data_IF_935132489944
#
_entry.id   IF_935132489944
#
_cell.length_a   1.000
_cell.length_b   1.000
_cell.length_c   1.000
_cell.angle_alpha   90.00
_cell.angle_beta   90.00
_cell.angle_gamma   90.00
#
_symmetry.space_group_name_H-M   'P 1'
#
loop_
_entity.id
_entity.type
_entity.pdbx_description
1 polymer ?
#
# COMPACT_ATOMS: atom_id res chain seq x y z
N UNK A 1 43.96 -32.33 -66.16
CA UNK A 1 42.94 -32.70 -66.43
C UNK A 1 42.50 -33.76 -65.55
N UNK A 2 41.17 -33.37 -64.94
CA UNK A 2 40.76 -33.62 -63.71
C UNK A 2 39.03 -34.90 -64.63
N UNK A 3 39.28 -35.69 -64.76
CA UNK A 3 38.39 -37.11 -65.14
C UNK A 3 37.29 -36.89 -64.39
N UNK A 4 35.92 -36.48 -64.55
CA UNK A 4 34.69 -36.74 -64.08
C UNK A 4 34.57 -37.93 -64.48
N UNK A 5 34.14 -38.73 -63.12
CA UNK A 5 33.68 -40.32 -63.26
C UNK A 5 32.33 -40.28 -63.60
N UNK A 6 31.67 -41.08 -63.84
CA UNK A 6 30.20 -41.27 -64.42
C UNK A 6 29.43 -41.80 -63.44
N UNK A 7 28.38 -40.62 -62.70
CA UNK A 7 27.71 -41.07 -61.92
C UNK A 7 26.48 -42.19 -62.51
N UNK A 8 26.76 -43.38 -61.89
CA UNK A 8 26.03 -44.43 -62.27
C UNK A 8 24.15 -44.10 -61.72
N UNK A 9 24.04 -44.32 -62.99
CA UNK A 9 22.27 -43.86 -63.25
C UNK A 9 21.29 -45.08 -62.80
N UNK A 10 21.52 -45.54 -61.21
CA UNK A 10 20.40 -46.46 -61.10
C UNK A 10 19.53 -45.41 -60.38
N UNK A 11 18.06 -45.76 -60.67
CA UNK A 11 17.02 -44.82 -60.09
C UNK A 11 16.90 -45.13 -58.61
N UNK A 12 17.35 -46.37 -58.14
CA UNK A 12 17.29 -46.45 -56.93
C UNK A 12 18.08 -45.59 -55.66
N UNK A 13 19.22 -45.20 -56.68
CA UNK A 13 20.54 -44.50 -55.33
C UNK A 13 19.96 -43.18 -55.86
N UNK A 14 19.44 -42.70 -56.56
CA UNK A 14 18.89 -41.40 -57.09
C UNK A 14 17.77 -41.47 -56.05
N UNK A 15 16.95 -42.32 -55.44
CA UNK A 15 15.86 -41.72 -54.88
C UNK A 15 16.65 -42.17 -53.19
N UNK A 16 17.09 -42.64 -53.06
CA UNK A 16 17.86 -43.15 -51.82
C UNK A 16 18.82 -41.45 -51.36
N UNK A 17 19.55 -41.21 -52.70
CA UNK A 17 19.74 -39.73 -52.04
C UNK A 17 19.07 -38.51 -52.03
N UNK A 18 17.89 -38.18 -52.56
CA UNK A 18 16.97 -37.69 -52.55
C UNK A 18 15.88 -37.73 -51.17
N UNK A 19 15.56 -38.75 -50.91
CA UNK A 19 15.38 -39.89 -49.39
C UNK A 19 16.43 -38.90 -47.93
N UNK A 20 17.35 -39.12 -48.37
CA UNK A 20 18.01 -38.93 -47.24
C UNK A 20 18.69 -36.93 -46.88
N UNK A 21 18.47 -36.17 -48.26
CA UNK A 21 18.42 -34.73 -48.62
C UNK A 21 16.63 -34.41 -47.78
N UNK A 22 16.13 -35.19 -48.24
CA UNK A 22 15.10 -34.47 -47.27
C UNK A 22 14.79 -34.64 -45.87
N UNK A 23 16.07 -35.80 -45.10
CA UNK A 23 15.94 -36.03 -43.85
C UNK A 23 16.72 -34.65 -43.81
N UNK A 24 17.66 -34.85 -44.10
CA UNK A 24 18.88 -33.48 -43.35
C UNK A 24 17.88 -31.92 -43.42
N UNK A 25 17.08 -31.72 -45.12
CA UNK A 25 16.60 -30.64 -44.79
C UNK A 25 15.10 -30.46 -43.31
N UNK A 26 14.74 -31.82 -43.13
CA UNK A 26 14.04 -31.74 -42.04
C UNK A 26 14.52 -31.43 -40.50
N UNK A 27 15.28 -32.13 -40.17
CA UNK A 27 16.02 -32.49 -39.37
C UNK A 27 16.51 -30.38 -38.93
N UNK A 28 17.54 -29.74 -39.91
CA UNK A 28 17.44 -29.00 -39.96
C UNK A 28 16.36 -27.77 -40.03
N UNK A 29 15.07 -27.73 -39.80
CA UNK A 29 14.22 -27.05 -39.75
C UNK A 29 14.09 -26.99 -37.61
N UNK A 30 13.90 -27.93 -37.23
CA UNK A 30 13.65 -28.58 -36.10
C UNK A 30 14.42 -27.71 -34.93
N UNK A 31 16.10 -27.42 -35.64
CA UNK A 31 16.94 -26.85 -34.61
C UNK A 31 16.60 -25.32 -34.58
N UNK A 32 16.08 -24.42 -35.48
CA UNK A 32 15.59 -22.67 -35.39
C UNK A 32 14.31 -22.70 -34.41
N UNK A 33 13.77 -23.72 -34.78
CA UNK A 33 12.44 -23.45 -33.47
C UNK A 33 12.62 -23.17 -32.33
N UNK A 34 13.38 -24.15 -32.01
CA UNK A 34 14.03 -24.32 -30.39
C UNK A 34 14.61 -22.77 -30.18
N UNK A 35 15.87 -22.79 -30.38
CA UNK A 35 16.72 -21.58 -30.18
C UNK A 35 15.64 -20.23 -30.21
N UNK A 36 14.26 -20.33 -30.41
CA UNK A 36 13.70 -19.22 -30.87
C UNK A 36 12.91 -19.10 -29.39
N UNK A 37 12.45 -20.04 -28.80
CA UNK A 37 11.27 -20.31 -27.78
C UNK A 37 12.36 -20.03 -26.60
N UNK A 38 13.78 -20.51 -26.63
CA UNK A 38 14.44 -20.95 -25.33
C UNK A 38 14.86 -18.99 -24.73
N UNK A 39 15.40 -18.52 -25.91
CA UNK A 39 15.44 -16.89 -25.82
C UNK A 39 14.55 -16.43 -25.68
N UNK A 40 13.05 -16.60 -25.79
CA UNK A 40 11.67 -16.21 -25.65
C UNK A 40 11.13 -16.19 -23.66
N UNK A 41 11.72 -17.16 -23.31
CA UNK A 41 11.44 -17.85 -22.03
C UNK A 41 12.55 -17.36 -21.09
N UNK A 42 13.79 -16.41 -21.60
CA UNK A 42 14.81 -16.27 -21.15
C UNK A 42 14.33 -14.50 -20.62
N UNK A 43 13.98 -14.37 -21.85
CA UNK A 43 13.48 -12.48 -21.74
C UNK A 43 12.22 -12.63 -20.96
N UNK A 44 11.32 -13.45 -20.80
CA UNK A 44 10.10 -12.82 -19.74
C UNK A 44 10.78 -13.48 -18.58
N UNK A 45 11.22 -14.26 -17.98
CA UNK A 45 12.09 -14.52 -17.34
C UNK A 45 13.05 -13.25 -16.50
N UNK A 46 13.79 -12.39 -17.53
CA UNK A 46 14.84 -11.46 -17.17
C UNK A 46 13.75 -10.09 -16.78
N UNK A 47 12.53 -10.39 -17.35
CA UNK A 47 11.65 -9.27 -17.70
C UNK A 47 10.69 -9.33 -16.62
N UNK A 48 10.41 -10.04 -16.12
CA UNK A 48 9.52 -10.35 -14.89
C UNK A 48 10.35 -9.96 -13.57
N UNK A 49 11.53 -10.41 -13.74
CA UNK A 49 13.12 -9.98 -12.52
C UNK A 49 13.01 -8.32 -12.80
N UNK A 50 13.37 -7.84 -13.48
CA UNK A 50 13.35 -6.35 -13.78
C UNK A 50 12.18 -5.58 -13.56
N UNK A 51 10.93 -5.79 -13.37
CA UNK A 51 9.58 -5.90 -13.18
C UNK A 51 9.82 -5.77 -11.66
N UNK A 52 10.26 -6.72 -11.00
CA UNK A 52 10.56 -7.46 -9.46
C UNK A 52 11.49 -6.42 -8.87
N UNK A 53 12.51 -6.19 -9.84
CA UNK A 53 13.49 -4.69 -9.04
C UNK A 53 12.85 -3.55 -8.92
N UNK A 54 11.86 -2.97 -10.09
CA UNK A 54 11.78 -1.85 -10.30
C UNK A 54 10.41 -1.69 -8.94
N UNK A 55 9.77 -2.34 -8.96
CA UNK A 55 8.81 -2.56 -7.64
C UNK A 55 9.38 -2.54 -6.15
N UNK A 56 10.23 -3.28 -6.20
CA UNK A 56 11.17 -3.08 -4.92
C UNK A 56 11.72 -1.95 -4.73
N UNK A 57 12.30 -1.26 -6.19
CA UNK A 57 12.86 -0.15 -5.84
C UNK A 57 12.05 1.55 -5.23
N UNK A 58 10.76 1.20 -5.88
CA UNK A 58 9.93 2.06 -5.90
C UNK A 58 9.38 2.19 -4.43
N UNK A 59 9.10 0.53 -4.49
CA UNK A 59 9.26 0.90 -2.06
C UNK A 59 9.83 1.62 -1.55
N UNK A 60 11.22 0.80 -1.55
CA UNK A 60 12.48 1.71 -1.01
C UNK A 60 12.61 2.98 -1.22
N UNK A 61 12.60 3.80 -2.23
CA UNK A 61 12.49 4.91 -2.28
C UNK A 61 10.90 5.55 -1.92
N UNK A 62 10.06 4.89 -1.56
CA UNK A 62 8.74 5.21 -0.61
C UNK A 62 8.97 5.57 0.68
N UNK A 63 9.79 4.33 1.41
CA UNK A 63 10.19 4.07 2.57
C UNK A 63 10.96 5.53 3.34
N UNK A 64 11.99 5.63 2.30
CA UNK A 64 13.35 6.94 2.52
C UNK A 64 12.65 7.63 2.13
N UNK A 65 11.92 8.36 1.28
CA UNK A 65 10.95 9.83 1.03
C UNK A 65 9.98 9.90 2.41
N UNK A 66 9.19 8.76 3.14
CA UNK A 66 8.84 8.95 3.95
C UNK A 66 10.04 9.36 5.51
N UNK A 67 10.60 8.42 5.91
CA UNK A 67 11.58 9.03 6.60
C UNK A 67 12.22 10.24 6.27
N UNK A 68 12.57 10.44 5.81
CA UNK A 68 13.04 11.92 4.80
C UNK A 68 11.36 13.44 5.06
N UNK A 69 10.86 13.16 5.21
CA UNK A 69 10.02 13.81 5.34
C UNK A 69 9.30 13.91 6.83
N UNK A 70 9.12 12.67 7.76
CA UNK A 70 8.76 12.78 9.28
C UNK A 70 9.56 11.75 9.56
N UNK A 71 11.13 11.86 10.25
CA UNK A 71 12.07 11.59 10.97
C UNK A 71 11.10 11.56 12.51
N UNK A 72 11.85 10.22 13.25
CA UNK A 72 10.98 9.91 14.03
C UNK A 72 11.24 10.65 15.22
N UNK A 73 12.09 11.92 15.46
CA UNK A 73 12.56 12.66 16.36
C UNK A 73 11.53 14.08 16.29
N UNK A 74 10.72 14.04 15.03
CA UNK A 74 9.93 15.33 15.83
C UNK A 74 8.39 14.61 14.61
N UNK A 75 8.65 13.12 14.43
CA UNK A 75 6.87 12.62 13.43
C UNK A 75 6.09 12.87 15.25
N UNK A 76 4.85 13.02 15.17
CA UNK A 76 3.20 12.62 15.55
C UNK A 76 2.66 12.56 14.64
N UNK A 77 1.86 11.80 15.16
CA UNK A 77 0.95 10.84 14.29
C UNK A 77 -0.55 11.15 15.19
N UNK A 78 -1.48 11.35 14.86
CA UNK A 78 -2.72 11.28 15.51
C UNK A 78 -3.98 10.82 14.56
N UNK A 79 -4.49 9.63 15.36
CA UNK A 79 -5.65 8.56 14.77
C UNK A 79 -6.70 8.93 15.87
N UNK A 80 -7.89 8.41 15.27
CA UNK A 80 -9.24 8.06 15.69
C UNK A 80 -9.39 6.45 15.94
N UNK A 81 -10.73 5.95 16.53
CA UNK A 81 -11.06 5.16 17.08
C UNK A 81 -12.86 4.97 17.41
N UNK A 82 -13.27 4.32 17.46
CA UNK A 82 -14.74 4.44 18.14
C UNK A 82 -15.30 2.98 18.78
N UNK A 83 -15.04 3.44 19.95
CA UNK A 83 -15.74 1.79 20.50
C UNK A 83 -17.10 2.55 21.59
N UNK A 84 -17.97 2.93 20.44
CA UNK A 84 -19.41 3.17 20.92
C UNK A 84 -20.51 2.29 20.50
N UNK A 85 -21.59 2.17 21.15
CA UNK A 85 -22.65 1.52 20.26
C UNK A 85 -23.82 1.91 20.00
N UNK A 86 -24.40 2.94 20.65
CA UNK A 86 -25.50 4.01 20.35
C UNK A 86 -25.72 4.78 20.19
N UNK A 87 -24.80 5.99 21.42
CA UNK A 87 -25.13 6.78 21.49
C UNK A 87 -24.49 8.28 21.16
N UNK A 88 -23.81 7.78 20.02
CA UNK A 88 -23.09 8.92 19.40
C UNK A 88 -22.76 8.27 17.86
N UNK A 89 -23.22 8.60 16.53
CA UNK A 89 -23.38 8.85 15.48
C UNK A 89 -22.65 9.99 14.56
N UNK A 90 -21.15 9.53 14.75
CA UNK A 90 -20.20 10.38 14.30
C UNK A 90 -20.26 10.90 12.68
N UNK A 91 -20.16 12.32 12.58
CA UNK A 91 -20.45 13.21 11.31
C UNK A 91 -19.26 14.11 11.21
N UNK A 92 -18.53 14.33 11.48
CA UNK A 92 -16.86 14.60 11.51
C UNK A 92 -16.20 15.22 12.96
N UNK A 93 -14.91 14.87 12.57
CA UNK A 93 -13.89 15.32 13.39
C UNK A 93 -12.74 16.68 12.65
N UNK A 94 -12.64 17.78 13.69
CA UNK A 94 -12.01 18.45 13.67
C UNK A 94 -10.74 18.99 14.70
N UNK A 95 -9.54 18.74 14.03
CA UNK A 95 -8.34 18.53 14.77
C UNK A 95 -7.49 19.80 14.69
N UNK A 96 -6.84 20.24 15.90
CA UNK A 96 -6.36 21.14 15.96
C UNK A 96 -4.73 21.22 17.14
N UNK A 97 -3.84 21.78 16.96
CA UNK A 97 -2.87 21.66 17.19
C UNK A 97 -2.32 23.01 17.81
N UNK A 98 -1.71 23.46 18.97
CA UNK A 98 -1.89 24.72 19.35
C UNK A 98 -2.76 26.03 18.56
N UNK A 99 -3.60 25.74 18.72
CA UNK A 99 -4.84 26.34 17.56
C UNK A 99 -4.77 26.54 16.35
N UNK A 100 -4.27 25.83 15.83
CA UNK A 100 -4.26 25.92 14.27
C UNK A 100 -5.01 24.51 13.80
N UNK A 101 -5.66 24.67 13.12
CA UNK A 101 -6.28 23.61 12.15
C UNK A 101 -5.36 22.54 10.92
N UNK A 102 -5.19 21.49 11.91
CA UNK A 102 -4.56 20.42 11.18
C UNK A 102 -4.86 19.42 10.25
N UNK A 103 -6.30 19.16 10.75
CA UNK A 103 -6.55 18.08 9.95
C UNK A 103 -8.33 18.80 10.14
N UNK A 104 -9.22 18.02 9.02
CA UNK A 104 -10.79 17.95 9.21
C UNK A 104 -11.34 17.17 8.06
N UNK A 105 -12.53 16.37 9.21
CA UNK A 105 -12.70 14.91 7.87
C UNK A 105 -14.33 14.82 8.58
N UNK A 106 -14.72 14.74 7.53
CA UNK A 106 -16.52 14.26 7.12
C UNK A 106 -16.87 12.78 6.77
N UNK A 107 -17.47 12.40 7.59
CA UNK A 107 -17.49 10.47 7.51
C UNK A 107 -18.93 10.09 6.82
N UNK A 108 -18.92 9.50 5.83
CA UNK A 108 -20.05 8.66 4.79
C UNK A 108 -20.18 7.34 6.27
N UNK A 109 -21.90 6.58 5.60
CA UNK A 109 -22.06 5.71 6.35
C UNK A 109 -21.13 4.82 6.22
N UNK A 110 -20.43 4.69 5.31
CA UNK A 110 -19.66 3.63 5.24
C UNK A 110 -18.38 3.77 6.01
N UNK A 111 -17.72 4.74 6.03
CA UNK A 111 -16.45 4.83 6.93
C UNK A 111 -16.89 4.84 8.69
N UNK A 112 -17.97 5.44 9.04
CA UNK A 112 -18.56 5.05 10.30
C UNK A 112 -18.63 3.57 10.57
N UNK A 113 -19.41 2.82 9.77
CA UNK A 113 -19.66 1.06 9.91
C UNK A 113 -18.18 0.31 10.27
N UNK A 114 -17.36 1.32 9.29
CA UNK A 114 -15.76 0.95 9.41
C UNK A 114 -15.32 1.02 10.64
N UNK A 115 -15.41 2.04 11.17
CA UNK A 115 -14.79 2.68 12.50
C UNK A 115 -15.64 1.96 13.75
N UNK A 116 -17.03 1.15 13.85
CA UNK A 116 -18.03 0.92 14.96
C UNK A 116 -17.48 -0.08 14.50
N UNK A 117 -16.43 -0.69 13.66
CA UNK A 117 -16.31 -2.65 13.30
C UNK A 117 -14.65 -3.01 14.00
N UNK A 118 -14.45 -1.95 14.94
CA UNK A 118 -12.85 -1.79 15.09
C UNK A 118 -11.89 -0.99 14.90
N UNK A 119 -12.64 -0.53 13.73
CA UNK A 119 -11.71 0.34 12.19
C UNK A 119 -10.69 1.56 13.35
N UNK A 120 -9.42 1.64 12.98
CA UNK A 120 -8.72 2.77 13.13
C UNK A 120 -8.13 3.96 12.13
N UNK A 121 -8.84 5.18 12.16
CA UNK A 121 -8.58 5.81 11.38
C UNK A 121 -7.37 6.51 11.51
N UNK A 122 -5.94 6.82 10.75
CA UNK A 122 -5.50 8.31 10.55
C UNK A 122 -5.99 9.70 10.26
N UNK A 123 -5.91 10.16 11.31
CA UNK A 123 -6.06 11.82 10.93
C UNK A 123 -5.31 12.63 10.70
N UNK A 124 -4.15 12.41 11.23
CA UNK A 124 -2.55 13.26 10.89
C UNK A 124 -1.66 12.75 11.15
N UNK A 125 -0.55 12.97 10.33
CA UNK A 125 0.64 12.77 10.73
C UNK A 125 1.47 13.86 9.50
N UNK A 126 2.58 14.56 10.78
CA UNK A 126 3.31 15.03 10.46
C UNK A 126 4.41 15.74 11.47
N UNK A 127 5.08 16.79 11.59
CA UNK A 127 5.97 17.36 12.03
C UNK A 127 6.44 17.97 13.05
N UNK A 128 6.62 17.80 14.68
CA UNK A 128 6.39 18.67 15.51
C UNK A 128 7.66 19.04 16.56
N UNK A 129 7.66 20.03 16.49
CA UNK A 129 9.09 20.64 17.67
C UNK A 129 9.15 19.83 18.81
N UNK A 130 9.94 19.66 19.48
CA UNK A 130 10.24 19.29 20.69
C UNK A 130 9.24 20.01 21.56
N UNK A 131 9.09 19.82 22.51
CA UNK A 131 7.96 20.57 23.74
C UNK A 131 6.88 20.53 24.07
N UNK A 132 6.37 21.23 24.89
CA UNK A 132 4.64 21.43 25.07
C UNK A 132 3.59 21.93 24.24
N UNK A 133 2.95 20.94 23.68
CA UNK A 133 1.85 21.50 22.93
C UNK A 133 0.82 20.63 23.35
N UNK A 134 -0.91 21.82 22.47
CA UNK A 134 -1.96 21.39 22.65
C UNK A 134 -2.80 20.82 22.05
N UNK A 135 -3.53 19.51 22.19
CA UNK A 135 -4.02 19.62 21.15
C UNK A 135 -5.59 19.38 21.39
N UNK A 136 -6.34 19.50 20.54
CA UNK A 136 -7.79 19.96 20.86
C UNK A 136 -8.87 19.41 18.93
N UNK A 137 -9.79 18.10 20.18
CA UNK A 137 -10.27 17.52 19.13
C UNK A 137 -11.03 17.60 19.29
N UNK A 138 -12.30 18.26 18.04
CA UNK A 138 -13.88 18.53 18.31
C UNK A 138 -14.72 17.39 17.33
N UNK A 139 -15.84 16.62 17.86
CA UNK A 139 -16.44 15.65 17.20
C UNK A 139 -17.74 16.28 17.07
N UNK A 140 -17.91 16.26 15.96
CA UNK A 140 -19.72 16.39 15.56
C UNK A 140 -20.75 15.48 15.42
N UNK A 141 -21.27 14.97 15.24
CA UNK A 141 -22.52 13.87 15.24
C UNK A 141 -23.85 14.07 15.78
N UNK A 142 -23.66 12.94 16.17
CA UNK A 142 -25.84 13.17 16.21
C UNK A 142 -26.39 12.12 17.21
N UNK A 143 -26.51 12.70 18.38
CA UNK A 143 -27.64 11.82 19.64
C UNK A 143 -28.36 10.62 18.71
N UNK A 144 -28.78 10.01 19.77
CA UNK A 144 -29.85 8.52 20.06
C UNK A 144 -31.64 9.31 19.43
N UNK A 145 -31.27 10.57 19.48
CA UNK A 145 -32.60 11.42 19.52
C UNK A 145 -32.37 11.96 18.17
N UNK A 146 -31.64 11.77 17.48
CA UNK A 146 -31.01 12.54 16.26
C UNK A 146 -31.00 14.36 16.00
N UNK A 147 -30.56 14.38 17.52
CA UNK A 147 -29.98 15.92 17.98
C UNK A 147 -28.72 15.90 17.51
N UNK A 148 -28.32 16.97 16.74
CA UNK A 148 -27.13 17.94 16.66
C UNK A 148 -26.23 17.95 17.96
N UNK A 149 -24.97 16.78 18.42
CA UNK A 149 -24.14 16.95 19.11
C UNK A 149 -22.89 17.42 18.92
N UNK A 150 -22.24 18.61 20.04
CA UNK A 150 -20.41 18.37 20.02
C UNK A 150 -19.91 17.66 20.93
N UNK A 151 -18.66 17.08 20.50
CA UNK A 151 -17.87 16.33 22.27
C UNK A 151 -16.17 17.08 21.43
N UNK A 152 -15.68 17.70 22.29
CA UNK A 152 -14.27 18.05 22.27
C UNK A 152 -13.86 17.60 23.29
N UNK A 153 -12.58 17.48 23.11
CA UNK A 153 -11.03 16.94 23.80
C UNK A 153 -10.40 18.23 23.65
N UNK A 154 -9.84 18.71 24.80
CA UNK A 154 -8.62 19.46 24.99
C UNK A 154 -7.39 18.67 25.73
N UNK A 155 -6.14 18.23 24.96
CA UNK A 155 -5.64 17.37 25.74
C UNK A 155 -3.68 18.16 25.47
N UNK A 156 -3.27 18.08 26.58
CA UNK A 156 -1.74 19.28 26.60
C UNK A 156 -0.68 17.61 26.69
N UNK A 157 0.22 17.65 26.07
CA UNK A 157 1.10 16.42 25.90
C UNK A 157 2.61 16.99 25.26
N UNK A 158 3.40 16.50 25.82
CA UNK A 158 4.57 16.66 26.06
C UNK A 158 5.80 16.25 24.95
N UNK A 159 6.08 16.52 23.54
CA UNK A 159 6.78 15.89 22.22
C UNK A 159 8.25 15.55 22.64
N UNK A 160 8.83 14.60 22.84
CA UNK A 160 9.88 14.98 22.98
C UNK A 160 11.00 14.18 21.90
N UNK A 161 12.12 13.79 21.97
CA UNK A 161 12.92 13.18 20.79
C UNK A 161 12.40 12.16 19.77
N UNK A 162 11.26 10.96 20.82
CA UNK A 162 11.10 10.10 19.58
C UNK A 162 9.39 10.17 18.99
N UNK A 163 9.23 9.51 18.14
CA UNK A 163 7.86 9.45 17.63
C UNK A 163 6.77 9.32 18.63
N UNK A 164 5.85 10.35 18.42
CA UNK A 164 4.42 10.67 18.87
C UNK A 164 3.19 9.82 18.89
N UNK A 165 2.37 8.63 19.37
CA UNK A 165 1.36 8.29 18.12
C UNK A 165 -0.32 8.85 20.03
N UNK A 166 -0.74 9.33 19.26
CA UNK A 166 -1.98 10.03 20.21
C UNK A 166 -3.63 9.45 19.27
N UNK A 167 -4.02 8.49 20.14
CA UNK A 167 -4.79 7.81 19.71
C UNK A 167 -6.35 8.60 20.38
N UNK A 168 -7.41 9.38 19.43
CA UNK A 168 -8.58 9.65 20.42
C UNK A 168 -9.87 8.90 20.19
N UNK A 169 -10.10 8.18 21.29
CA UNK A 169 -10.52 7.35 20.95
C UNK A 169 -12.50 7.25 21.52
N UNK A 170 -13.75 7.55 21.01
CA UNK A 170 -14.76 7.54 21.17
C UNK A 170 -15.10 6.42 21.97
N UNK A 171 -16.03 6.70 23.50
CA UNK A 171 -16.16 5.43 23.89
C UNK A 171 -17.55 6.19 24.59
N UNK A 172 -18.42 5.47 24.81
CA UNK A 172 -19.57 5.10 25.24
C UNK A 172 -20.01 4.92 26.78
N UNK A 173 -20.12 6.37 27.55
CA UNK A 173 -20.14 6.52 29.20
C UNK A 173 -21.62 6.17 29.31
N UNK A 174 -22.14 4.72 29.86
CA UNK A 174 -23.33 3.68 30.03
C UNK A 174 -23.75 4.78 31.31
N UNK A 175 -22.79 5.20 32.12
CA UNK A 175 -23.70 5.92 33.79
C UNK A 175 -24.69 7.21 32.86
N UNK A 176 -23.64 7.82 32.32
CA UNK A 176 -24.42 9.42 31.97
C UNK A 176 -25.55 9.26 30.53
N UNK A 177 -25.12 7.63 29.74
CA UNK A 177 -25.72 7.89 28.74
C UNK A 177 -24.93 8.98 27.25
N UNK A 178 -23.86 9.08 27.42
CA UNK A 178 -23.21 9.74 26.68
C UNK A 178 -22.06 9.36 26.11
N UNK A 179 -21.48 10.33 24.76
CA UNK A 179 -20.12 9.29 24.37
C UNK A 179 -19.29 10.49 25.24
N UNK A 180 -17.80 10.12 25.39
CA UNK A 180 -17.00 10.56 25.70
C UNK A 180 -15.80 10.33 24.89
N UNK A 181 -14.63 11.32 24.63
CA UNK A 181 -13.77 11.24 23.81
C UNK A 181 -12.30 11.17 24.93
N UNK A 182 -11.61 10.00 24.71
CA UNK A 182 -10.85 9.60 25.98
C UNK A 182 -9.16 9.53 24.55
N UNK A 183 -8.50 10.04 25.22
CA UNK A 183 -6.79 10.54 24.78
C UNK A 183 -6.23 9.18 25.29
N UNK A 184 -5.58 8.54 24.44
CA UNK A 184 -3.99 7.46 24.62
C UNK A 184 -2.82 7.93 23.57
N UNK A 185 -1.55 8.51 24.46
CA UNK A 185 -0.65 8.28 24.06
C UNK A 185 -0.10 6.74 23.76
N UNK A 186 0.66 6.25 22.62
CA UNK A 186 1.11 5.11 22.57
C UNK A 186 2.72 5.87 21.88
N UNK A 187 3.37 5.13 23.60
CA UNK A 187 5.08 5.41 22.77
C UNK A 187 5.74 4.00 22.12
N UNK A 188 6.56 4.20 21.04
CA UNK A 188 6.83 3.09 20.71
C UNK A 188 8.23 2.79 20.90
#
# INVERSE_FOLDING_TARGET
MLKLSRLNNNPLCNALVIVVFLYVCVSASYSHALESIESDLKLESELEQLKSQVLQLNRELYILEEDLLFPASTQVAIFVSIDIGQFFKLDSVEVKINNQDIAGFLYTQRQREALEQGGIQKLYLGNLKVGNHELTAIFNGLDTEQRAVKRAVNYQFEKDDESLMIELKLVDETSNFRTKVVVEEWVL
#
